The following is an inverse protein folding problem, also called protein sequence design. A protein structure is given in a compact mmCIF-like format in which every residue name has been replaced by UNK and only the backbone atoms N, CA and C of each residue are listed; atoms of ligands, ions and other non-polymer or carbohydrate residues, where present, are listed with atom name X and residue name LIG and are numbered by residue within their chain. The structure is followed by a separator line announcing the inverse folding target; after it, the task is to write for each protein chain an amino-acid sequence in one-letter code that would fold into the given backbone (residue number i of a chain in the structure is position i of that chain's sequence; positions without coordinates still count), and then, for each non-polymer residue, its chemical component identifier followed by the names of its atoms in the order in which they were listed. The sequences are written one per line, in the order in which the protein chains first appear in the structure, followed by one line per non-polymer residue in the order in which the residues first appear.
data_IF_656704729680
#
_entry.id   IF_656704729680
#
_cell.length_a   1.000
_cell.length_b   1.000
_cell.length_c   1.000
_cell.angle_alpha   90.00
_cell.angle_beta   90.00
_cell.angle_gamma   90.00
#
_symmetry.space_group_name_H-M   'P 1'
#
loop_
_entity.id
_entity.type
_entity.pdbx_description
1 polymer ?
#
# COMPACT_ATOMS: atom_id res chain seq x y z
N UNK A 1 12.93 -6.01 3.49
CA UNK A 1 13.30 -6.59 2.67
C UNK A 1 12.97 -7.17 1.14
N UNK A 2 12.05 -7.02 0.60
CA UNK A 2 11.66 -6.93 -0.69
C UNK A 2 12.86 -6.02 -1.75
N UNK A 3 13.22 -5.04 -1.44
CA UNK A 3 14.05 -3.92 -1.95
C UNK A 3 15.78 -4.75 -1.90
N UNK A 4 15.86 -5.27 -0.77
CA UNK A 4 17.17 -6.29 -0.85
C UNK A 4 16.97 -7.77 -2.09
N UNK A 5 16.24 -7.84 -1.75
CA UNK A 5 15.97 -8.88 -2.80
C UNK A 5 15.91 -8.93 -4.39
N UNK A 6 14.93 -8.00 -4.51
CA UNK A 6 15.00 -7.26 -5.93
C UNK A 6 16.52 -6.66 -6.21
N UNK A 7 17.31 -6.02 -5.05
CA UNK A 7 18.34 -5.62 -5.94
C UNK A 7 19.44 -6.86 -6.27
N UNK A 8 19.21 -7.42 -5.46
CA UNK A 8 20.34 -8.72 -4.92
C UNK A 8 20.21 -9.71 -6.33
N UNK A 9 19.13 -10.12 -6.60
CA UNK A 9 18.30 -10.74 -8.09
C UNK A 9 18.41 -10.07 -9.15
N UNK A 10 18.24 -8.83 -9.17
CA UNK A 10 18.67 -7.63 -10.57
C UNK A 10 20.16 -7.62 -10.40
N UNK A 11 21.07 -7.33 -9.95
CA UNK A 11 22.66 -7.65 -10.03
C UNK A 11 23.09 -8.79 -10.00
N UNK A 12 22.42 -10.23 -9.38
CA UNK A 12 23.06 -11.56 -9.72
C UNK A 12 22.56 -11.63 -11.54
N UNK A 13 21.71 -11.24 -12.15
CA UNK A 13 21.35 -11.53 -13.30
C UNK A 13 21.53 -10.64 -14.35
N UNK A 14 21.69 -9.84 -13.47
CA UNK A 14 22.04 -8.18 -15.17
C UNK A 14 23.45 -7.80 -15.12
N UNK A 15 23.91 -7.86 -13.58
CA UNK A 15 25.82 -7.30 -13.68
C UNK A 15 26.52 -8.47 -13.23
N UNK A 16 26.33 -9.34 -12.53
CA UNK A 16 27.22 -10.32 -12.30
C UNK A 16 27.03 -11.91 -13.11
N UNK A 17 26.08 -12.34 -13.39
CA UNK A 17 25.75 -13.51 -14.23
C UNK A 17 25.70 -14.60 -13.88
N UNK A 18 25.64 -15.56 -14.55
CA UNK A 18 26.40 -17.33 -14.20
C UNK A 18 26.78 -17.90 -15.80
N UNK A 19 27.54 -18.56 -15.55
CA UNK A 19 28.47 -19.48 -16.31
C UNK A 19 27.40 -20.30 -17.03
N UNK A 20 27.58 -21.11 -18.34
CA UNK A 20 26.64 -21.87 -18.82
C UNK A 20 26.47 -23.02 -17.62
N UNK A 21 27.30 -23.49 -16.84
CA UNK A 21 26.62 -24.70 -15.98
C UNK A 21 26.08 -23.84 -14.54
N UNK A 22 25.79 -22.77 -14.88
CA UNK A 22 25.15 -22.51 -13.38
C UNK A 22 25.82 -21.99 -12.26
N UNK A 23 27.02 -21.62 -12.90
CA UNK A 23 27.69 -21.17 -11.75
C UNK A 23 28.14 -19.55 -11.85
N UNK A 24 28.20 -19.28 -10.42
CA UNK A 24 28.95 -17.72 -10.48
C UNK A 24 29.86 -16.88 -10.80
N UNK A 25 30.32 -15.98 -12.00
CA UNK A 25 31.19 -15.49 -12.45
C UNK A 25 32.23 -15.30 -11.85
N UNK A 26 33.47 -16.32 -11.70
CA UNK A 26 34.50 -15.60 -10.91
C UNK A 26 34.98 -16.55 -10.53
N UNK A 27 36.80 -16.42 -9.28
CA UNK A 27 37.35 -17.09 -9.12
C UNK A 27 36.32 -17.83 -7.58
N UNK A 28 36.06 -18.85 -6.90
CA UNK A 28 35.42 -19.24 -5.40
C UNK A 28 36.79 -19.01 -4.74
N UNK A 29 36.81 -18.16 -3.74
CA UNK A 29 37.60 -18.64 -2.62
C UNK A 29 37.17 -19.41 -1.80
N UNK A 30 38.37 -20.33 -1.59
CA UNK A 30 37.73 -21.61 -0.78
C UNK A 30 38.56 -21.73 0.13
N UNK A 31 38.94 -20.33 0.70
CA UNK A 31 39.95 -20.25 2.07
C UNK A 31 38.29 -19.52 3.23
N UNK A 32 37.31 -19.66 3.01
CA UNK A 32 35.93 -19.45 4.28
C UNK A 32 36.01 -20.49 5.20
N UNK A 33 36.10 -20.36 6.51
CA UNK A 33 35.79 -21.31 7.45
C UNK A 33 34.48 -21.89 7.10
N UNK A 34 34.18 -22.81 7.41
CA UNK A 34 32.46 -23.87 7.26
C UNK A 34 31.58 -22.57 8.27
N UNK A 35 30.56 -22.49 7.84
CA UNK A 35 29.06 -22.01 8.80
C UNK A 35 29.27 -22.90 10.36
N UNK A 36 29.33 -21.81 11.13
CA UNK A 36 29.44 -22.05 13.26
C UNK A 36 27.93 -22.39 13.35
N UNK A 37 27.64 -23.60 13.57
CA UNK A 37 26.28 -24.07 14.60
C UNK A 37 26.48 -23.42 15.75
N UNK A 38 25.02 -21.85 15.59
CA UNK A 38 24.93 -21.57 16.99
C UNK A 38 23.79 -23.00 17.63
N UNK A 39 24.66 -22.99 19.16
CA UNK A 39 23.94 -23.70 19.74
C UNK A 39 23.11 -23.18 21.35
N UNK A 40 22.44 -23.52 21.18
CA UNK A 40 21.62 -23.09 22.48
C UNK A 40 21.05 -24.08 23.50
N UNK A 41 21.21 -23.82 24.68
CA UNK A 41 20.51 -24.75 25.38
C UNK A 41 19.34 -24.63 26.33
N UNK A 42 18.08 -24.96 25.89
CA UNK A 42 16.72 -24.99 25.98
C UNK A 42 16.15 -25.50 27.20
N UNK A 43 16.40 -24.97 28.23
CA UNK A 43 15.68 -24.99 30.21
C UNK A 43 14.03 -25.90 29.60
N UNK A 44 13.43 -26.55 30.27
CA UNK A 44 12.19 -26.81 30.00
C UNK A 44 10.75 -25.37 30.33
N UNK A 45 11.39 -24.70 31.11
CA UNK A 45 10.59 -23.59 30.98
C UNK A 45 10.55 -22.40 29.56
N UNK A 46 12.03 -22.48 28.83
CA UNK A 46 11.70 -21.72 27.64
C UNK A 46 11.11 -22.75 26.34
N UNK A 47 11.13 -23.96 26.62
CA UNK A 47 10.39 -24.82 25.51
C UNK A 47 8.87 -24.29 25.64
N UNK A 48 8.42 -24.41 26.57
CA UNK A 48 7.41 -24.01 26.97
C UNK A 48 6.88 -22.94 26.61
N UNK A 49 7.38 -21.70 26.96
CA UNK A 49 7.35 -20.60 26.16
C UNK A 49 7.41 -20.42 24.44
N UNK A 50 8.27 -21.30 23.72
CA UNK A 50 8.48 -20.71 22.66
C UNK A 50 7.57 -22.04 21.81
N UNK A 51 6.72 -23.17 22.68
CA UNK A 51 5.38 -23.97 21.89
C UNK A 51 4.43 -22.61 21.83
N UNK A 52 4.20 -22.10 23.43
CA UNK A 52 3.14 -21.03 23.35
C UNK A 52 3.04 -20.17 22.32
N UNK A 53 3.99 -19.53 22.54
CA UNK A 53 4.37 -18.31 21.38
C UNK A 53 4.26 -18.98 19.49
N UNK A 54 4.82 -20.16 19.34
CA UNK A 54 4.17 -20.80 17.84
C UNK A 54 2.94 -20.66 18.23
N UNK A 55 1.79 -21.50 19.35
CA UNK A 55 0.27 -21.59 18.93
C UNK A 55 -0.30 -19.86 18.56
N UNK A 56 0.39 -18.88 19.07
CA UNK A 56 -0.47 -17.58 19.15
C UNK A 56 0.05 -17.42 17.50
N UNK A 57 1.49 -17.10 17.41
CA UNK A 57 2.03 -17.08 15.75
C UNK A 57 1.24 -17.57 14.62
N UNK A 58 1.10 -18.80 14.85
CA UNK A 58 0.08 -19.89 14.13
C UNK A 58 -0.84 -19.53 13.58
N UNK A 59 -2.23 -18.85 15.00
CA UNK A 59 -3.67 -18.24 14.87
C UNK A 59 -3.74 -17.16 14.40
N UNK A 60 -2.23 -16.31 14.58
CA UNK A 60 -2.30 -15.05 14.09
C UNK A 60 -1.88 -15.25 12.42
N UNK A 61 -1.41 -16.28 11.88
CA UNK A 61 -1.17 -16.19 10.64
C UNK A 61 -2.06 -16.81 10.05
N UNK A 62 -2.76 -17.72 10.73
CA UNK A 62 -3.99 -18.41 9.59
C UNK A 62 -5.14 -17.72 9.75
N UNK A 63 -5.17 -16.37 10.30
CA UNK A 63 -6.10 -15.91 10.65
C UNK A 63 -6.16 -14.49 9.61
N UNK A 64 -4.98 -14.42 8.89
CA UNK A 64 -4.82 -13.23 7.52
C UNK A 64 -5.47 -13.87 6.38
N UNK A 65 -6.27 -13.30 5.84
CA UNK A 65 -6.74 -13.15 4.49
C UNK A 65 -5.96 -12.22 3.29
N UNK A 66 -5.51 -12.97 2.17
CA UNK A 66 -4.69 -12.37 1.55
C UNK A 66 -4.94 -12.36 -0.15
N UNK A 67 -5.04 -11.22 -0.58
CA UNK A 67 -5.43 -11.57 -1.73
C UNK A 67 -3.85 -10.22 -2.61
N UNK A 68 -3.17 -10.88 -3.32
CA UNK A 68 -2.13 -9.99 -4.93
C UNK A 68 -3.21 -10.27 -5.98
N UNK A 69 -3.27 -8.71 -6.36
CA UNK A 69 -3.13 -9.44 -7.99
C UNK A 69 -2.69 -7.63 -8.63
N UNK A 70 -2.26 -8.34 -10.16
CA UNK A 70 -1.92 -7.23 -10.86
C UNK A 70 -3.01 -6.50 -12.09
N UNK A 71 -2.91 -5.23 -11.90
CA UNK A 71 -3.68 -4.36 -12.83
C UNK A 71 -3.11 -3.75 -14.18
N UNK A 72 -3.46 -5.20 -15.19
CA UNK A 72 -2.70 -4.39 -16.53
C UNK A 72 -3.26 -3.22 -17.57
N UNK A 73 -4.71 -3.55 -17.70
CA UNK A 73 -5.65 -2.64 -18.01
C UNK A 73 -4.51 -1.55 -18.51
N UNK A 74 -4.21 -0.78 -17.52
CA UNK A 74 -3.51 0.62 -17.42
C UNK A 74 -2.79 1.09 -16.28
N UNK A 75 -1.72 1.83 -16.01
CA UNK A 75 -1.24 2.36 -15.13
C UNK A 75 -0.44 3.93 -15.20
N UNK A 76 0.24 4.23 -14.76
CA UNK A 76 0.68 5.78 -14.82
C UNK A 76 0.41 6.37 -15.78
N UNK A 77 1.02 6.07 -16.84
CA UNK A 77 1.12 6.15 -18.19
C UNK A 77 -0.22 7.11 -18.82
N UNK A 78 -1.37 6.11 -18.70
CA UNK A 78 -2.62 6.64 -19.03
C UNK A 78 -2.99 7.38 -17.75
N UNK A 79 -3.08 7.39 -16.67
CA UNK A 79 -3.23 8.78 -15.80
C UNK A 79 -2.61 9.46 -15.86
N UNK A 80 -1.44 9.82 -16.15
CA UNK A 80 -1.27 11.25 -16.68
C UNK A 80 -1.72 11.96 -17.21
N UNK A 81 -1.64 11.45 -18.11
CA UNK A 81 -2.88 11.53 -19.60
C UNK A 81 -3.85 12.51 -19.34
N UNK A 82 -4.72 11.89 -17.89
CA UNK A 82 -6.10 12.92 -16.97
C UNK A 82 -5.52 13.93 -17.03
N UNK A 83 -3.77 14.27 -16.30
CA UNK A 83 -3.56 15.33 -16.02
C UNK A 83 -3.84 14.70 -14.32
N UNK A 84 -3.74 13.39 -13.96
CA UNK A 84 -4.08 13.37 -12.39
C UNK A 84 -2.99 12.64 -11.98
N UNK A 85 -2.52 12.88 -10.69
CA UNK A 85 -1.50 11.91 -10.00
C UNK A 85 -1.78 10.60 -9.86
N UNK A 86 -0.79 9.70 -10.39
CA UNK A 86 -1.18 8.22 -9.96
C UNK A 86 -1.75 7.88 -8.92
N UNK A 87 -0.57 8.61 -7.88
CA UNK A 87 -1.29 8.20 -6.63
C UNK A 87 -2.62 8.71 -5.98
N UNK A 88 -2.81 9.65 -6.27
CA UNK A 88 -4.33 10.39 -5.82
C UNK A 88 -5.11 9.41 -6.63
N UNK A 89 -4.87 8.93 -7.92
CA UNK A 89 -6.03 8.26 -8.54
C UNK A 89 -5.90 6.97 -7.85
N UNK A 90 -5.34 5.91 -7.49
CA UNK A 90 -5.31 5.11 -6.58
C UNK A 90 -6.05 5.15 -5.46
N UNK A 91 -5.92 6.13 -4.73
CA UNK A 91 -6.72 6.70 -3.15
C UNK A 91 -8.19 6.88 -3.34
N UNK A 92 -8.57 7.61 -4.24
CA UNK A 92 -9.69 8.20 -4.72
C UNK A 92 -10.74 6.57 -4.98
N UNK A 93 -9.95 5.60 -5.89
CA UNK A 93 -10.30 4.46 -6.61
C UNK A 93 -10.48 3.75 -4.79
N UNK A 94 -9.63 3.67 -4.15
CA UNK A 94 -9.59 2.80 -2.95
C UNK A 94 -11.13 3.25 -2.48
N UNK A 95 -11.26 4.51 -2.27
CA UNK A 95 -12.14 5.11 -1.64
C UNK A 95 -14.05 4.84 -2.58
N UNK A 96 -14.26 4.73 -3.43
CA UNK A 96 -15.11 4.34 -4.11
C UNK A 96 -15.06 2.83 -4.20
N UNK A 97 -13.95 1.63 -4.01
CA UNK A 97 -13.97 0.61 -3.98
C UNK A 97 -14.51 0.29 -2.15
N UNK A 98 -14.43 0.88 -1.28
CA UNK A 98 -14.31 0.48 0.48
C UNK A 98 -15.78 1.00 0.01
N UNK A 99 -16.28 2.10 -0.41
CA UNK A 99 -17.83 2.54 0.15
C UNK A 99 -18.36 1.37 -0.57
N UNK A 100 -18.56 0.98 -2.37
CA UNK A 100 -19.24 -0.34 -2.60
C UNK A 100 -18.71 -1.53 -1.95
N UNK A 101 -17.95 -2.21 -1.28
CA UNK A 101 -17.91 -2.94 0.04
C UNK A 101 -18.38 -3.17 0.72
N UNK A 102 -18.52 -1.67 1.66
CA UNK A 102 -19.22 -1.90 2.82
C UNK A 102 -20.39 -1.06 3.22
N UNK A 103 -20.79 -0.48 2.21
CA UNK A 103 -21.97 0.76 2.38
C UNK A 103 -21.60 1.87 2.70
N UNK A 104 -20.02 2.28 3.37
CA UNK A 104 -19.99 3.34 4.22
C UNK A 104 -18.40 3.96 4.59
N UNK A 105 -18.38 5.16 4.63
CA UNK A 105 -17.29 5.88 5.17
C UNK A 105 -16.25 5.19 5.99
N UNK A 106 -15.32 5.36 5.92
CA UNK A 106 -13.73 4.84 6.92
C UNK A 106 -12.91 6.04 7.37
N UNK A 107 -12.29 5.53 8.30
CA UNK A 107 -10.95 6.56 8.58
C UNK A 107 -9.95 5.72 7.12
N UNK A 108 -9.42 6.92 6.28
CA UNK A 108 -8.73 5.90 5.83
C UNK A 108 -7.03 7.03 6.21
N UNK A 109 -6.15 5.64 5.94
CA UNK A 109 -4.55 5.82 6.21
C UNK A 109 -4.27 5.83 5.18
N UNK A 110 -3.17 6.67 5.17
CA UNK A 110 -1.92 6.86 3.79
C UNK A 110 -0.74 7.23 5.00
N UNK A 111 0.23 6.40 4.23
CA UNK A 111 1.47 7.01 4.52
C UNK A 111 2.15 7.75 3.68
N UNK A 112 2.69 8.89 3.94
CA UNK A 112 3.55 10.17 3.43
C UNK A 112 4.84 9.93 3.99
N UNK A 113 5.93 10.33 3.41
CA UNK A 113 7.19 10.08 3.78
C UNK A 113 7.45 11.59 4.30
N UNK A 114 8.03 12.11 5.40
CA UNK A 114 8.82 13.33 5.74
C UNK A 114 10.26 13.74 5.86
N UNK A 115 10.52 12.95 4.68
CA UNK A 115 12.51 12.65 4.36
C UNK A 115 13.15 14.31 3.89
N UNK A 116 11.97 15.26 3.79
CA UNK A 116 12.56 16.99 3.58
C UNK A 116 13.41 16.94 5.02
N UNK A 117 12.67 16.56 6.14
CA UNK A 117 13.31 16.35 7.40
C UNK A 117 14.30 15.27 7.98
N UNK A 118 15.97 15.93 8.60
CA UNK A 118 16.78 14.74 9.04
C UNK A 118 15.52 14.08 10.30
N UNK A 119 15.78 12.84 9.56
CA UNK A 119 15.19 11.65 10.73
C UNK A 119 14.11 11.50 10.43
N UNK A 120 13.31 12.23 9.16
CA UNK A 120 11.96 11.87 8.78
C UNK A 120 11.69 10.77 8.83
N UNK A 121 10.43 10.39 8.85
CA UNK A 121 9.82 9.07 8.69
C UNK A 121 7.95 9.41 7.84
N UNK A 122 7.37 9.36 8.30
CA UNK A 122 5.84 9.20 7.88
C UNK A 122 4.99 10.16 8.59
N UNK A 123 4.24 10.68 7.87
CA UNK A 123 3.00 11.45 8.34
C UNK A 123 2.07 10.51 7.73
N UNK A 124 0.96 11.09 8.72
CA UNK A 124 -1.04 10.92 7.67
C UNK A 124 -1.14 11.15 6.65
N UNK A 125 -1.46 10.87 5.58
CA UNK A 125 -2.73 11.79 4.57
C UNK A 125 -4.04 10.96 5.19
N UNK A 126 -4.64 11.58 5.19
CA UNK A 126 -6.50 11.00 5.06
C UNK A 126 -7.35 11.41 4.12
N UNK A 127 -7.31 10.10 3.16
CA UNK A 127 -7.67 10.06 1.99
C UNK A 127 -9.31 10.07 2.31
N UNK A 128 -9.93 9.82 2.67
CA UNK A 128 -11.55 9.78 3.32
C UNK A 128 -11.80 11.22 3.39
N UNK A 129 -11.86 12.38 2.82
CA UNK A 129 -11.75 13.92 2.68
C UNK A 129 -13.67 14.09 2.27
N UNK A 130 -14.32 15.11 2.51
CA UNK A 130 -15.05 15.70 1.51
C UNK A 130 -15.76 15.42 0.28
N UNK A 131 -14.35 15.90 -0.22
CA UNK A 131 -14.35 15.61 -1.85
C UNK A 131 -14.56 14.35 -2.46
N UNK A 132 -13.80 13.49 -1.75
CA UNK A 132 -13.36 12.09 -2.16
C UNK A 132 -14.70 11.88 -1.84
N UNK A 133 -15.85 12.04 -0.85
CA UNK A 133 -16.67 11.04 -0.07
C UNK A 133 -18.22 12.18 -1.29
N UNK A 134 -17.59 13.03 -1.98
CA UNK A 134 -18.73 13.88 -3.02
C UNK A 134 -18.80 13.03 -4.20
N UNK A 135 -17.27 12.44 -4.52
CA UNK A 135 -16.78 12.53 -5.79
C UNK A 135 -17.82 10.61 -5.73
N UNK A 136 -17.46 10.09 -4.37
CA UNK A 136 -18.07 8.27 -4.72
C UNK A 136 -19.70 8.50 -4.38
N UNK A 137 -20.56 9.90 -3.61
CA UNK A 137 -21.48 9.86 -3.54
C UNK A 137 -22.09 9.53 -5.49
N UNK A 138 -21.40 10.70 -5.90
CA UNK A 138 -22.01 11.16 -7.25
C UNK A 138 -21.81 9.63 -8.24
N UNK A 139 -20.90 8.80 -8.21
CA UNK A 139 -20.76 7.31 -8.45
C UNK A 139 -22.15 6.56 -8.18
N UNK A 140 -22.20 6.82 -7.56
CA UNK A 140 -23.40 5.58 -6.71
C UNK A 140 -24.85 6.23 -7.11
N UNK A 141 -24.79 7.60 -7.47
CA UNK A 141 -26.41 8.24 -7.61
C UNK A 141 -26.65 8.14 -9.55
N UNK A 142 -27.95 7.58 -10.20
CA UNK A 142 -28.12 7.25 -11.55
C UNK A 142 -28.66 8.79 -11.81
N UNK A 143 -28.91 9.25 -10.91
CA UNK A 143 -29.08 10.63 -11.80
C UNK A 143 -27.64 11.43 -12.30
N UNK A 144 -27.15 11.50 -11.70
CA UNK A 144 -25.25 11.76 -12.14
C UNK A 144 -24.74 11.84 -13.24
N UNK A 145 -24.61 12.32 -14.18
CA UNK A 145 -24.12 12.60 -15.59
C UNK A 145 -22.25 12.49 -15.45
N UNK A 146 -22.07 11.64 -16.30
CA UNK A 146 -20.29 11.64 -16.79
C UNK A 146 -19.54 12.56 -16.45
N UNK A 147 -19.98 13.78 -16.97
CA UNK A 147 -19.03 15.59 -16.91
C UNK A 147 -19.42 15.60 -15.29
N UNK A 148 -20.16 15.67 -14.52
CA UNK A 148 -20.14 15.99 -13.31
C UNK A 148 -19.41 15.51 -12.24
N UNK A 149 -19.25 13.51 -12.49
CA UNK A 149 -18.48 12.64 -11.62
C UNK A 149 -16.96 13.16 -12.36
N UNK A 150 -16.50 13.38 -13.23
CA UNK A 150 -15.20 13.96 -13.55
C UNK A 150 -14.83 14.79 -13.25
N UNK A 151 -15.23 15.84 -12.55
CA UNK A 151 -15.64 17.35 -12.17
C UNK A 151 -15.20 17.17 -10.76
N UNK A 152 -16.26 15.85 -10.12
CA UNK A 152 -15.61 15.83 -8.68
C UNK A 152 -14.90 15.01 -8.39
N UNK A 153 -14.22 14.05 -9.55
CA UNK A 153 -13.07 13.36 -9.39
C UNK A 153 -11.95 14.26 -9.42
N UNK A 154 -11.73 15.29 -10.33
CA UNK A 154 -10.93 16.10 -10.55
C UNK A 154 -10.53 16.98 -8.84
N UNK A 155 -11.91 17.37 -8.69
CA UNK A 155 -11.60 18.10 -6.93
C UNK A 155 -10.91 17.29 -5.96
N UNK A 156 -11.82 16.07 -6.13
CA UNK A 156 -10.80 15.05 -4.85
C UNK A 156 -9.59 14.57 -5.21
N UNK A 157 -9.07 14.89 -6.47
CA UNK A 157 -7.72 14.46 -6.19
C UNK A 157 -7.01 15.55 -6.44
N UNK A 158 -7.34 16.85 -7.18
CA UNK A 158 -6.57 17.90 -6.15
C UNK A 158 -6.37 17.95 -4.71
N UNK A 159 -7.36 18.18 -3.73
CA UNK A 159 -7.98 17.88 -2.88
C UNK A 159 -6.28 17.11 -2.21
N UNK A 160 -6.93 15.80 -2.30
CA UNK A 160 -5.64 14.58 -2.35
C UNK A 160 -4.03 15.29 -2.08
N UNK A 161 -3.79 15.68 -3.48
CA UNK A 161 -2.15 16.33 -3.57
C UNK A 161 -1.92 17.04 -3.01
N UNK A 162 -2.83 18.11 -2.69
CA UNK A 162 -2.86 19.31 -1.34
C UNK A 162 -2.40 18.89 -0.20
N UNK A 163 -3.04 17.83 0.33
CA UNK A 163 -3.14 17.30 1.58
C UNK A 163 -1.45 16.73 2.13
N UNK A 164 -1.45 15.52 0.35
CA UNK A 164 -0.03 14.72 0.50
C UNK A 164 1.30 15.95 0.47
N UNK A 165 1.23 16.90 -0.14
CA UNK A 165 2.06 18.02 -0.01
C UNK A 165 2.21 18.55 1.49
N UNK A 166 1.13 18.86 2.08
CA UNK A 166 1.31 19.41 3.51
C UNK A 166 1.67 18.20 4.73
N UNK A 167 1.48 17.39 4.33
CA UNK A 167 2.04 15.83 5.18
C UNK A 167 3.47 15.81 4.76
N UNK A 168 4.20 15.48 3.31
CA UNK A 168 5.50 15.76 3.56
C UNK A 168 6.15 16.74 3.57
N UNK A 169 5.89 17.91 3.88
CA UNK A 169 6.15 19.10 4.44
C UNK A 169 5.98 19.48 5.96
N UNK A 170 5.76 18.40 6.64
CA UNK A 170 5.57 18.17 8.09
C UNK A 170 4.47 19.23 8.22
N UNK A 171 3.21 19.66 7.59
CA UNK A 171 1.76 20.43 8.09
C UNK A 171 0.76 19.33 8.09
N UNK A 172 1.31 18.00 8.14
CA UNK A 172 0.09 16.82 8.90
C UNK A 172 -0.36 17.07 9.91
N UNK A 173 -1.39 16.73 10.59
CA UNK A 173 -1.84 16.56 12.32
C UNK A 173 -1.57 15.52 12.59
N UNK A 174 -1.83 14.19 12.17
CA UNK A 174 -1.71 13.19 12.95
C UNK A 174 -0.83 12.87 13.84
N UNK A 175 0.49 13.16 13.37
CA UNK A 175 1.78 13.08 14.20
C UNK A 175 2.01 13.86 15.19
N UNK A 176 1.23 15.00 15.37
CA UNK A 176 1.13 16.33 16.16
C UNK A 176 0.29 15.99 17.39
N UNK A 177 -0.88 15.32 16.77
CA UNK A 177 -2.20 14.58 18.15
C UNK A 177 -1.94 13.58 18.36
N UNK A 178 -0.87 12.81 17.87
CA UNK A 178 -0.07 11.35 18.57
C UNK A 178 1.24 12.22 19.81
N UNK A 179 1.50 13.19 19.50
CA UNK A 179 2.54 14.03 19.98
C UNK A 179 1.69 14.45 21.60
N UNK A 180 0.85 14.71 21.61
CA UNK A 180 -0.22 15.60 22.26
C UNK A 180 -1.21 14.56 23.14
N UNK A 181 -1.08 13.34 22.58
CA UNK A 181 -1.50 12.04 23.43
C UNK A 181 -0.28 11.70 24.05
N UNK A 182 0.58 11.22 23.50
CA UNK A 182 1.70 10.76 24.29
C UNK A 182 2.22 11.56 25.47
N UNK A 183 2.19 13.18 25.53
CA UNK A 183 2.35 14.03 26.50
C UNK A 183 1.71 13.96 27.81
N UNK A 184 0.03 13.75 27.02
CA UNK A 184 -1.08 14.08 28.13
C UNK A 184 -0.99 12.51 29.29
N UNK A 185 -0.33 11.39 28.83
CA UNK A 185 -0.52 10.20 29.40
C UNK A 185 0.73 10.09 30.54
N UNK A 186 1.97 11.32 29.68
CA UNK A 186 3.15 11.17 30.72
C UNK A 186 2.80 12.50 31.57
N UNK A 187 1.94 13.28 31.62
CA UNK A 187 1.47 13.90 32.66
C UNK A 187 -0.04 13.59 33.54
N UNK A 188 -0.73 12.18 33.24
CA UNK A 188 -1.79 11.95 33.83
C UNK A 188 -2.90 12.78 33.49
N UNK A 189 -2.91 13.75 32.60
CA UNK A 189 -3.80 14.42 32.19
C UNK A 189 -5.16 13.52 31.38
N UNK A 190 -6.35 13.96 31.67
CA UNK A 190 -7.19 13.60 30.75
C UNK A 190 -7.91 14.50 29.91
N UNK A 191 -7.82 14.03 28.50
CA UNK A 191 -8.11 15.10 27.44
C UNK A 191 -9.40 14.77 26.77
N UNK A 192 -10.98 14.64 27.14
CA UNK A 192 -12.09 14.41 26.01
C UNK A 192 -11.85 14.98 24.89
N UNK A 193 -11.34 15.49 24.51
CA UNK A 193 -10.85 16.20 22.95
C UNK A 193 -10.33 14.91 22.25
N UNK A 194 -8.81 14.33 22.91
CA UNK A 194 -8.02 13.47 22.58
C UNK A 194 -8.39 12.20 22.50
N UNK A 195 -9.35 11.36 23.94
CA UNK A 195 -9.81 10.58 23.64
C UNK A 195 -11.36 10.36 22.48
N UNK A 196 -12.09 11.73 21.96
CA UNK A 196 -12.45 11.24 20.50
C UNK A 196 -11.82 11.43 19.89
N UNK A 197 -10.86 11.99 19.07
CA UNK A 197 -9.93 12.51 17.81
C UNK A 197 -9.32 10.53 17.98
N UNK A 198 -8.76 10.04 18.71
CA UNK A 198 -8.19 8.89 18.59
C UNK A 198 -9.26 7.64 18.67
N UNK A 199 -10.34 8.03 18.99
CA UNK A 199 -11.69 6.55 18.98
C UNK A 199 -11.35 6.03 17.69
N UNK A 200 -11.64 6.65 16.81
CA UNK A 200 -12.30 5.96 15.23
C UNK A 200 -10.77 4.93 15.07
N UNK A 201 -11.49 4.00 14.66
CA UNK A 201 -9.77 3.23 13.83
C UNK A 201 -10.01 3.58 12.41
N UNK A 202 -8.19 3.14 11.94
CA UNK A 202 -8.47 2.97 10.68
C UNK A 202 -8.75 1.98 9.65
N UNK A 203 -9.75 1.71 9.52
CA UNK A 203 -10.14 0.76 8.31
C UNK A 203 -10.26 0.36 7.28
N UNK A 204 -9.09 1.56 6.91
CA UNK A 204 -8.54 1.45 5.59
C UNK A 204 -6.87 1.91 5.96
N UNK A 205 -6.39 1.01 5.49
CA UNK A 205 -4.67 1.17 5.75
C UNK A 205 -3.52 1.31 4.56
N UNK A 206 -3.39 2.13 3.92
CA UNK A 206 -2.90 1.75 2.73
C UNK A 206 -1.10 2.61 2.77
N UNK A 207 -0.78 1.82 1.86
CA UNK A 207 0.93 2.44 1.37
C UNK A 207 1.13 2.52 0.20
N UNK A 208 1.40 3.40 -0.61
CA UNK A 208 2.54 3.10 -1.98
C UNK A 208 3.56 2.40 -1.49
N UNK A 209 4.14 1.56 -2.31
CA UNK A 209 6.00 0.95 -2.03
C UNK A 209 6.51 1.81 -3.85
N UNK A 210 7.48 2.77 -3.13
CA UNK A 210 7.96 2.73 -4.62
C UNK A 210 8.92 1.82 -4.86
N UNK A 211 9.41 2.07 -6.28
CA UNK A 211 9.71 0.75 -6.70
C UNK A 211 11.29 1.50 -7.32
N UNK A 212 12.37 0.98 -7.44
CA UNK A 212 13.64 1.84 -7.82
C UNK A 212 14.08 0.63 -8.49
N UNK A 213 14.09 -0.47 -8.03
CA UNK A 213 14.92 -1.60 -8.62
C UNK A 213 14.52 -1.98 -9.86
N UNK A 214 13.24 -1.52 -10.75
CA UNK A 214 12.84 -1.31 -12.36
C UNK A 214 13.96 -1.05 -12.90
N UNK A 215 14.71 0.13 -12.36
CA UNK A 215 15.24 0.63 -13.72
C UNK A 215 16.92 -0.08 -13.78
N UNK A 216 17.10 -1.13 -13.33
CA UNK A 216 18.09 -2.01 -13.34
C UNK A 216 17.69 -2.96 -14.73
N UNK A 217 16.61 -3.31 -15.32
CA UNK A 217 16.41 -3.91 -16.31
C UNK A 217 14.96 -3.66 -17.43
N UNK A 218 15.01 -4.02 -18.18
CA UNK A 218 13.71 -3.52 -19.41
C UNK A 218 12.50 -4.73 -18.45
N UNK A 219 11.65 -4.19 -18.37
CA UNK A 219 10.58 -4.91 -17.87
C UNK A 219 9.86 -5.57 -19.03
N UNK A 220 9.98 -4.92 -20.23
CA UNK A 220 9.22 -5.40 -21.18
C UNK A 220 9.98 -6.79 -21.61
N UNK A 221 11.21 -6.65 -21.92
CA UNK A 221 11.32 -8.23 -21.57
C UNK A 221 12.08 -8.75 -20.56
N UNK A 222 12.05 -8.45 -19.64
CA UNK A 222 11.86 -9.62 -18.10
C UNK A 222 10.76 -9.50 -17.46
N UNK A 223 9.45 -9.27 -18.13
CA UNK A 223 8.02 -9.41 -16.94
C UNK A 223 8.18 -10.54 -15.55
N UNK A 224 8.77 -11.31 -15.76
CA UNK A 224 9.01 -12.35 -14.73
C UNK A 224 9.91 -11.84 -13.48
N UNK A 225 10.56 -10.98 -13.73
CA UNK A 225 11.94 -10.40 -12.87
C UNK A 225 11.01 -9.13 -12.28
N UNK A 226 9.66 -8.72 -12.87
CA UNK A 226 8.58 -7.30 -11.97
C UNK A 226 8.18 -8.42 -10.44
N UNK A 227 8.93 -8.08 -9.37
CA UNK A 227 8.33 -8.47 -8.42
C UNK A 227 6.83 -7.47 -8.06
N UNK A 228 6.04 -8.33 -7.43
CA UNK A 228 4.67 -7.49 -7.17
C UNK A 228 5.08 -7.03 -5.74
N UNK A 229 6.10 -6.98 -5.05
CA UNK A 229 6.15 -6.48 -3.57
C UNK A 229 5.77 -6.94 -2.56
N UNK A 230 5.54 -6.67 -1.43
CA UNK A 230 4.60 -7.07 -0.47
C UNK A 230 3.54 -6.21 0.28
N UNK A 231 2.88 -6.53 1.29
CA UNK A 231 1.88 -5.71 2.01
C UNK A 231 1.99 -5.93 3.55
N UNK A 232 1.39 -5.26 3.99
CA UNK A 232 0.71 -5.50 5.27
C UNK A 232 -0.64 -5.83 6.04
N UNK A 233 -0.53 -6.40 7.07
CA UNK A 233 -2.27 -7.15 7.58
C UNK A 233 -2.71 -5.64 7.56
N UNK A 234 -3.99 -5.84 7.97
CA UNK A 234 -5.24 -4.84 8.74
C UNK A 234 -5.09 -4.50 9.82
N UNK A 235 -5.20 -3.37 10.17
CA UNK A 235 -4.58 -2.25 10.96
C UNK A 235 -6.09 -2.42 12.50
N UNK A 236 -6.91 -2.61 11.63
CA UNK A 236 -8.13 -3.27 12.46
C UNK A 236 -8.74 -4.13 12.45
N UNK A 237 -9.44 -5.00 12.98
CA UNK A 237 -9.89 -6.31 12.87
C UNK A 237 -11.01 -6.37 12.07
N UNK A 238 -11.91 -4.82 11.72
CA UNK A 238 -12.68 -5.08 11.11
C UNK A 238 -12.32 -4.40 8.73
N UNK A 239 -11.15 -4.20 9.13
CA UNK A 239 -10.71 -3.33 8.34
C UNK A 239 -9.79 -4.08 7.02
N UNK A 240 -9.08 -3.45 6.51
CA UNK A 240 -8.50 -3.58 5.21
C UNK A 240 -6.72 -2.97 5.22
N UNK A 241 -5.89 -3.98 4.49
CA UNK A 241 -4.72 -3.19 4.68
C UNK A 241 -4.55 -3.81 2.96
N UNK A 242 -3.73 -2.65 2.44
CA UNK A 242 -4.07 -2.47 0.99
C UNK A 242 -2.21 -1.78 0.66
N UNK A 243 -1.45 -2.72 0.55
CA UNK A 243 0.00 -1.95 -0.05
C UNK A 243 -0.28 -2.12 -1.86
N UNK A 244 -0.08 -0.98 -2.94
CA UNK A 244 0.28 -0.75 -4.04
C UNK A 244 1.62 -0.51 -4.55
N UNK A 245 2.08 -1.07 -5.94
CA UNK A 245 3.50 -0.58 -7.04
C UNK A 245 2.84 -0.24 -8.18
N UNK A 246 3.18 1.19 -7.95
CA UNK A 246 3.52 1.36 -9.69
C UNK A 246 4.54 1.12 -10.32
N UNK A 247 4.61 -0.03 -11.28
CA UNK A 247 5.74 -0.34 -12.35
C UNK A 247 5.78 -0.07 -13.28
N UNK A 248 6.73 0.57 -13.82
CA UNK A 248 6.76 1.43 -15.37
C UNK A 248 5.41 1.88 -15.42
N UNK A 249 4.99 1.79 -17.01
CA UNK A 249 4.04 3.19 -17.71
C UNK A 249 2.62 2.63 -17.64
N UNK A 250 2.31 0.63 -17.47
CA UNK A 250 1.12 0.05 -17.86
C UNK A 250 1.05 -0.51 -16.55
N UNK A 251 1.66 -1.11 -15.73
CA UNK A 251 1.34 -2.54 -14.69
C UNK A 251 1.48 -1.32 -12.92
N UNK A 252 0.08 -1.48 -12.01
CA UNK A 252 0.24 -1.29 -11.12
C UNK A 252 -0.18 -2.71 -10.33
N UNK A 253 0.48 -2.81 -9.10
CA UNK A 253 0.35 -4.23 -8.38
C UNK A 253 -0.15 -3.92 -7.36
N UNK A 254 -1.18 -4.89 -6.74
CA UNK A 254 -2.37 -4.97 -5.30
C UNK A 254 -2.02 -5.83 -4.27
N UNK A 255 -1.86 -5.59 -3.20
CA UNK A 255 -1.22 -6.84 -1.99
C UNK A 255 -2.62 -6.28 -1.08
N UNK A 256 -3.84 -6.63 -0.72
CA UNK A 256 -4.81 -6.44 0.05
C UNK A 256 -4.93 -7.77 1.21
N UNK A 257 -5.18 -7.46 2.12
CA UNK A 257 -5.06 -7.77 3.80
C UNK A 257 -6.05 -7.62 4.50
N UNK A 258 -6.80 -8.86 5.36
CA UNK A 258 -7.83 -8.40 6.36
C UNK A 258 -8.16 -9.80 7.25
N UNK A 259 -9.00 -9.91 7.46
CA UNK A 259 -8.87 -11.16 8.58
C UNK A 259 -10.34 -12.15 8.25
N UNK A 260 -9.95 -13.45 7.75
CA UNK A 260 -11.11 -14.41 7.97
C UNK A 260 -12.12 -14.30 9.31
N UNK A 261 -11.36 -13.91 10.59
CA UNK A 261 -12.17 -13.74 11.76
C UNK A 261 -13.48 -12.45 11.48
N UNK A 262 -13.20 -11.48 10.30
CA UNK A 262 -13.92 -10.49 10.34
C UNK A 262 -15.17 -10.76 9.14
N UNK A 263 -16.65 -10.81 9.75
CA UNK A 263 -17.63 -11.48 8.43
C UNK A 263 -17.64 -10.56 7.67
N UNK A 264 -17.17 -9.36 7.89
CA UNK A 264 -17.94 -7.82 7.06
C UNK A 264 -16.57 -7.55 5.81
N UNK A 265 -15.56 -8.58 6.35
CA UNK A 265 -14.36 -8.74 5.19
C UNK A 265 -13.89 -9.32 4.32
N UNK A 266 -13.00 -9.11 3.03
CA UNK A 266 -13.04 -10.02 2.29
C UNK A 266 -12.37 -9.81 1.10
N UNK A 267 -10.67 -10.01 1.08
CA UNK A 267 -9.73 -9.61 0.68
C UNK A 267 -10.01 -9.56 -1.01
N UNK A 268 -10.50 -10.58 -1.43
CA UNK A 268 -10.78 -11.08 -2.92
C UNK A 268 -11.99 -10.40 -3.56
N UNK A 269 -12.81 -10.34 -2.70
CA UNK A 269 -14.11 -8.95 -2.86
C UNK A 269 -13.41 -7.70 -3.32
N UNK A 270 -12.85 -7.52 -1.97
CA UNK A 270 -12.45 -5.92 -2.36
C UNK A 270 -11.29 -5.90 -3.40
N UNK A 271 -10.69 -6.71 -3.74
CA UNK A 271 -9.57 -6.28 -4.94
C UNK A 271 -10.46 -6.49 -6.38
N UNK A 272 -11.74 -7.04 -6.65
CA UNK A 272 -12.43 -6.81 -7.66
C UNK A 272 -13.14 -5.71 -7.28
N UNK A 273 -13.79 -4.86 -5.86
CA UNK A 273 -14.48 -3.69 -5.76
C UNK A 273 -12.98 -2.75 -6.92
N UNK A 274 -11.85 -3.09 -6.29
CA UNK A 274 -10.73 -2.02 -6.52
C UNK A 274 -10.44 -1.91 -8.10
N UNK A 275 -10.25 -3.37 -8.88
CA UNK A 275 -9.96 -3.57 -9.70
C UNK A 275 -11.23 -2.90 -10.76
N UNK A 276 -13.01 -2.67 -10.49
CA UNK A 276 -13.91 -2.23 -11.43
C UNK A 276 -13.89 -0.84 -10.82
N UNK A 277 -13.31 -0.15 -9.69
CA UNK A 277 -13.05 1.30 -9.54
C UNK A 277 -12.09 2.15 -10.42
N UNK A 278 -11.05 1.37 -10.60
CA UNK A 278 -9.95 2.04 -11.58
C UNK A 278 -10.94 2.09 -12.76
N UNK A 279 -11.24 1.22 -13.49
CA UNK A 279 -12.03 0.70 -15.08
C UNK A 279 -12.97 2.05 -14.55
N UNK A 280 -13.88 2.01 -14.23
CA UNK A 280 -15.33 2.98 -14.48
C UNK A 280 -14.37 4.35 -14.07
N UNK A 281 -13.97 4.78 -13.35
CA UNK A 281 -12.83 6.29 -13.64
C UNK A 281 -12.51 6.34 -14.46
N UNK A 282 -11.44 5.41 -14.66
CA UNK A 282 -10.75 5.50 -16.30
C UNK A 282 -11.92 6.32 -17.27
N UNK A 283 -13.14 5.51 -17.60
CA UNK A 283 -13.70 5.58 -17.91
C UNK A 283 -14.63 7.20 -18.25
N UNK A 284 -14.43 7.63 -17.36
CA UNK A 284 -15.05 9.19 -17.20
C UNK A 284 -14.47 10.15 -17.85
N UNK A 285 -12.99 9.61 -18.19
CA UNK A 285 -12.17 10.77 -19.20
C UNK A 285 -12.18 10.66 -20.96
N UNK A 286 -12.91 9.45 -21.54
CA UNK A 286 -12.93 9.30 -22.67
C UNK A 286 -11.91 9.56 -23.32
N UNK A 287 -10.22 8.47 -23.26
CA UNK A 287 -8.95 8.61 -23.95
C UNK A 287 -9.56 8.15 -25.29
N UNK A 288 -9.44 8.75 -26.46
CA UNK A 288 -9.14 8.48 -28.01
C UNK A 288 -8.15 7.15 -27.62
N UNK A 289 -7.83 6.00 -28.34
CA UNK A 289 -7.38 4.71 -29.09
C UNK A 289 -5.98 5.06 -29.55
N UNK A 290 -5.91 6.21 -29.77
CA UNK A 290 -4.34 6.66 -30.66
C UNK A 290 -3.23 7.70 -29.76
N UNK A 291 -3.79 7.62 -28.36
CA UNK A 291 -3.09 8.38 -27.44
C UNK A 291 -2.71 7.05 -26.06
N UNK A 292 -2.72 6.23 -26.78
CA UNK A 292 -2.68 4.74 -25.49
C UNK A 292 -1.53 4.06 -26.33
N UNK A 293 -1.16 4.40 -27.36
CA UNK A 293 -0.11 3.03 -27.90
C UNK A 293 1.22 3.89 -28.17
N UNK A 294 1.56 5.14 -27.74
CA UNK A 294 2.78 5.86 -27.20
C UNK A 294 3.84 6.11 -26.35
#
# INVERSE_FOLDING_TARGET
MGHLWEFMLGTDKFHLGYSEGGHCCGEPSTAMAPPQRLQWDFPEECRKVIDSSYHVAKALADDVDFHCFQFSNFGKGLIKLFKISPDAFIQISLQLAHFRDKGSFCLTYEASMTRLFREGRTETVRSCTRESTAFVRSMMDPARGQLERRQLFQVAAEKHQHMYRLAMTGAGIDRHLFCLYVVSRYLGVESPFLAQVLAEPWRLSTSQTPQQQIKMFDMETNQDLVSSGGGFGPVADDGYGVSYIIAGENLITFHISSKFSSPETDSRRFGRNIHQAMLDIADLFNVPANKVAN
#
